data_IF_415966242551
#
_entry.id   IF_415966242551
#
_cell.length_a   1.000
_cell.length_b   1.000
_cell.length_c   1.000
_cell.angle_alpha   90.00
_cell.angle_beta   90.00
_cell.angle_gamma   90.00
#
_symmetry.space_group_name_H-M   'P 1'
#
loop_
_entity.id
_entity.type
_entity.pdbx_description
1 polymer ?
#
# COMPACT_ATOMS: atom_id res chain seq x y z
N UNK A 1 49.35 4.27 -19.98
CA UNK A 1 48.20 3.30 -19.32
C UNK A 1 46.98 4.45 -19.00
N UNK A 2 46.18 4.54 -19.59
CA UNK A 2 44.83 5.20 -19.27
C UNK A 2 44.14 4.47 -18.82
N UNK A 3 43.61 4.61 -17.56
CA UNK A 3 42.67 4.45 -16.80
C UNK A 3 41.61 4.40 -17.39
N UNK A 4 40.69 3.51 -17.93
CA UNK A 4 38.92 3.64 -18.09
C UNK A 4 37.95 4.04 -16.73
N UNK A 5 38.03 5.11 -16.10
CA UNK A 5 36.57 5.43 -15.20
C UNK A 5 35.74 4.37 -15.08
N UNK A 6 35.63 3.61 -14.48
CA UNK A 6 33.83 2.65 -15.02
C UNK A 6 32.74 3.86 -14.06
N UNK A 7 32.39 4.31 -14.88
CA UNK A 7 30.67 5.05 -14.30
C UNK A 7 30.15 3.72 -13.88
N UNK A 8 29.77 3.98 -13.01
CA UNK A 8 29.00 3.33 -11.96
C UNK A 8 27.63 3.80 -12.17
N UNK A 9 26.76 3.67 -13.47
CA UNK A 9 25.12 3.97 -13.48
C UNK A 9 24.63 3.42 -12.27
N UNK A 10 23.87 3.78 -10.99
CA UNK A 10 23.29 3.61 -10.41
C UNK A 10 21.87 2.94 -11.57
N UNK A 11 21.52 1.88 -11.43
CA UNK A 11 20.46 1.05 -12.05
C UNK A 11 19.16 1.33 -10.80
N UNK A 12 18.55 2.39 -11.11
CA UNK A 12 17.43 2.87 -10.73
C UNK A 12 16.32 1.75 -11.00
N UNK A 13 16.34 0.01 -10.51
CA UNK A 13 15.55 -0.44 -10.84
C UNK A 13 13.90 -0.05 -10.54
N UNK A 14 12.84 0.28 -11.54
CA UNK A 14 11.77 0.48 -11.05
C UNK A 14 10.82 -0.57 -10.12
N UNK A 15 11.12 -0.02 -9.14
CA UNK A 15 10.24 -1.10 -8.22
C UNK A 15 9.33 -1.08 -8.70
N UNK A 16 8.35 -2.02 -8.83
CA UNK A 16 7.21 -1.96 -10.04
C UNK A 16 6.70 -2.28 -8.77
N UNK A 17 6.24 -1.35 -7.55
CA UNK A 17 5.60 -0.86 -7.12
C UNK A 17 3.70 -1.67 -7.80
N UNK A 18 3.12 -2.42 -6.99
CA UNK A 18 1.64 -2.56 -7.33
C UNK A 18 0.66 -1.59 -7.89
N UNK A 19 0.38 -1.69 -8.64
CA UNK A 19 -0.32 -0.40 -8.64
C UNK A 19 -2.06 -0.01 -7.78
N UNK A 20 -2.27 -1.06 -6.89
CA UNK A 20 -2.99 -0.80 -5.89
C UNK A 20 -2.06 0.06 -4.99
N UNK A 21 -1.01 -0.52 -4.43
CA UNK A 21 -0.04 0.24 -3.52
C UNK A 21 -0.31 1.89 -3.94
N UNK A 22 0.20 2.01 -5.35
CA UNK A 22 0.71 3.57 -5.79
C UNK A 22 -0.98 4.27 -5.38
N UNK A 23 -2.14 3.07 -5.88
CA UNK A 23 -3.43 3.90 -5.64
C UNK A 23 -4.11 4.34 -4.11
N UNK A 24 -3.19 3.07 -3.12
CA UNK A 24 -3.60 4.06 -1.41
C UNK A 24 -2.66 5.04 -1.26
N UNK A 25 -1.42 5.07 -2.01
CA UNK A 25 -0.29 5.95 -1.89
C UNK A 25 -1.19 7.78 -2.34
N UNK A 26 -1.74 7.69 -3.51
CA UNK A 26 -2.15 8.78 -3.93
C UNK A 26 -3.37 8.96 -2.86
N UNK A 27 -4.35 8.13 -2.09
CA UNK A 27 -5.76 7.94 -1.57
C UNK A 27 -4.87 8.92 -0.18
N UNK A 28 -3.80 8.35 0.21
CA UNK A 28 -3.06 9.28 1.67
C UNK A 28 -2.53 10.32 1.21
N UNK A 29 -1.78 10.74 0.10
CA UNK A 29 -1.56 12.09 -0.55
C UNK A 29 -2.97 13.06 -0.09
N UNK A 30 -3.58 12.93 -1.22
CA UNK A 30 -5.23 13.42 -1.36
C UNK A 30 -5.17 13.69 0.03
N UNK A 31 -5.51 12.90 0.93
CA UNK A 31 -6.33 12.66 2.22
C UNK A 31 -5.61 13.64 3.15
N UNK A 32 -4.47 13.86 2.99
CA UNK A 32 -3.01 14.46 3.67
C UNK A 32 -3.34 16.27 3.08
N UNK A 33 -3.63 16.51 1.59
CA UNK A 33 -3.90 17.36 1.49
C UNK A 33 -4.87 18.41 1.62
N UNK A 34 -6.33 17.45 1.40
CA UNK A 34 -7.64 17.98 2.33
C UNK A 34 -7.27 18.16 3.78
N UNK A 35 -6.35 17.21 4.50
CA UNK A 35 -6.61 18.11 5.64
C UNK A 35 -5.66 19.06 6.12
N UNK A 36 -4.79 19.70 5.49
CA UNK A 36 -4.02 20.94 5.51
C UNK A 36 -4.89 22.34 4.96
N UNK A 37 -6.07 21.39 3.98
CA UNK A 37 -7.38 22.98 3.64
C UNK A 37 -7.92 23.32 5.08
N UNK A 38 -8.15 24.53 5.09
CA UNK A 38 -9.10 25.05 6.36
C UNK A 38 -10.08 24.78 5.48
N UNK A 39 -10.54 24.55 4.38
CA UNK A 39 -12.11 25.05 4.39
C UNK A 39 -12.45 23.56 3.79
N UNK A 40 -12.19 22.52 4.31
CA UNK A 40 -12.19 21.19 3.97
C UNK A 40 -13.64 20.75 5.17
N UNK A 41 -14.21 19.78 4.84
CA UNK A 41 -15.58 20.38 5.24
C UNK A 41 -15.11 18.59 6.37
N UNK A 42 -15.78 18.69 7.71
CA UNK A 42 -15.33 17.09 8.25
C UNK A 42 -15.70 15.56 7.19
N UNK A 43 -17.13 15.99 6.52
CA UNK A 43 -17.48 15.00 5.75
C UNK A 43 -16.66 14.82 4.53
N UNK A 44 -15.85 15.25 4.07
CA UNK A 44 -15.29 15.26 3.08
C UNK A 44 -13.71 14.52 3.55
N UNK A 45 -13.57 14.66 4.78
CA UNK A 45 -12.49 13.90 5.48
C UNK A 45 -13.01 12.95 5.37
N UNK A 46 -13.82 12.49 6.41
CA UNK A 46 -14.73 10.90 6.26
C UNK A 46 -14.85 10.33 5.36
N UNK A 47 -15.13 10.90 4.13
CA UNK A 47 -15.25 10.28 2.43
C UNK A 47 -13.72 9.79 2.08
N UNK A 48 -13.04 11.02 2.05
CA UNK A 48 -11.42 10.29 1.98
C UNK A 48 -11.01 9.62 2.64
N UNK A 49 -11.38 9.06 3.80
CA UNK A 49 -11.07 8.21 4.86
C UNK A 49 -11.61 6.82 4.38
N UNK A 50 -12.70 6.54 4.31
CA UNK A 50 -13.44 5.69 3.68
C UNK A 50 -13.06 4.94 2.83
N UNK A 51 -12.46 6.20 0.92
CA UNK A 51 -11.92 5.77 -0.07
C UNK A 51 -10.77 4.71 0.09
N UNK A 52 -9.82 5.76 1.11
CA UNK A 52 -8.03 5.25 1.49
C UNK A 52 -8.89 3.42 2.20
N UNK A 53 -9.65 3.31 2.94
CA UNK A 53 -9.75 2.08 3.74
C UNK A 53 -10.38 1.09 2.79
N UNK A 54 -11.18 1.25 1.70
CA UNK A 54 -11.36 0.37 0.72
C UNK A 54 -10.50 -0.18 -0.16
N UNK A 55 -9.89 1.13 -0.72
CA UNK A 55 -8.53 0.59 -1.45
C UNK A 55 -6.97 -0.21 -0.99
N UNK A 56 -6.90 -0.39 0.62
CA UNK A 56 -6.63 -1.26 1.54
C UNK A 56 -7.05 -2.42 2.00
N UNK A 57 -8.33 -2.27 1.75
CA UNK A 57 -9.20 -4.01 1.84
C UNK A 57 -8.90 -4.32 0.51
N UNK A 58 -9.14 -4.07 -0.89
CA UNK A 58 -8.92 -4.52 -1.76
C UNK A 58 -7.34 -4.86 -1.92
N UNK A 59 -6.64 -4.41 -1.97
CA UNK A 59 -5.06 -4.71 -1.38
C UNK A 59 -5.01 -5.72 -0.55
N UNK A 60 -5.65 -6.11 0.13
CA UNK A 60 -5.51 -7.55 1.28
C UNK A 60 -6.44 -8.19 0.73
N UNK A 61 -7.08 -8.07 0.02
CA UNK A 61 -8.26 -9.37 -0.89
C UNK A 61 -6.84 -9.79 -2.03
N UNK A 62 -6.83 -8.60 -2.56
CA UNK A 62 -5.41 -9.25 -3.61
C UNK A 62 -4.18 -10.00 -3.02
N UNK A 63 -3.49 -9.47 -1.92
CA UNK A 63 -2.21 -9.83 -1.36
C UNK A 63 -2.84 -11.52 -0.75
N UNK A 64 -4.22 -11.81 -0.34
CA UNK A 64 -4.60 -12.98 0.62
C UNK A 64 -5.87 -13.24 0.15
N UNK A 65 -6.23 -13.64 -0.69
CA UNK A 65 -6.83 -14.64 -0.98
C UNK A 65 -8.02 -15.45 0.05
N UNK A 66 -9.16 -15.19 0.42
CA UNK A 66 -9.15 -15.59 1.68
C UNK A 66 -9.51 -17.09 1.64
N UNK A 67 -9.35 -17.60 0.52
CA UNK A 67 -8.53 -19.14 0.47
C UNK A 67 -7.38 -19.42 1.83
N UNK A 68 -6.26 -18.30 1.73
CA UNK A 68 -4.98 -18.31 2.32
C UNK A 68 -5.46 -18.22 4.17
N UNK A 69 -6.36 -17.25 4.29
CA UNK A 69 -6.59 -16.73 5.55
C UNK A 69 -7.29 -17.48 6.39
N UNK A 70 -7.87 -18.79 5.91
CA UNK A 70 -8.37 -20.15 6.89
C UNK A 70 -7.66 -21.04 6.97
N UNK A 71 -6.23 -21.40 6.30
CA UNK A 71 -5.56 -22.18 5.83
C UNK A 71 -3.89 -21.84 7.12
N UNK A 72 -3.78 -20.52 7.74
CA UNK A 72 -3.23 -20.19 8.74
C UNK A 72 -3.76 -19.34 9.92
N UNK A 73 -4.83 -19.74 9.70
CA UNK A 73 -5.82 -19.69 11.37
C UNK A 73 -5.86 -21.02 11.82
N UNK A 74 -6.49 -22.21 11.23
CA UNK A 74 -6.76 -23.73 11.49
C UNK A 74 -5.77 -24.14 12.03
N UNK A 75 -4.70 -24.07 11.96
CA UNK A 75 -3.23 -24.72 12.51
C UNK A 75 -3.03 -23.95 13.84
N UNK A 76 -3.67 -22.76 14.83
CA UNK A 76 -3.47 -22.54 16.02
C UNK A 76 -4.46 -23.14 16.59
N UNK A 77 -5.43 -24.04 16.34
CA UNK A 77 -6.35 -24.06 17.31
C UNK A 77 -6.58 -25.87 17.49
N UNK A 78 -5.34 -26.68 16.75
CA UNK A 78 -5.56 -27.78 16.46
C UNK A 78 -4.44 -28.64 18.08
N UNK A 79 -3.58 -27.89 18.42
CA UNK A 79 -2.47 -27.87 19.12
C UNK A 79 -3.19 -27.63 21.14
N UNK A 80 -4.30 -28.42 21.53
CA UNK A 80 -4.52 -28.80 23.16
C UNK A 80 -4.94 -30.06 23.05
N UNK A 81 -3.99 -30.52 23.63
CA UNK A 81 -4.03 -31.83 24.00
C UNK A 81 -3.96 -31.79 25.48
#
# INVERSE_FOLDING_TARGET
MAASTGHVRSSSLPINTHPLVVSVEEQLTRLRASQQETSSSMSNRLGGLKELYHRVDDLFQLQFPRALCIEHLEGVLDGSL
#
